data_IF_868170085735
#
_entry.id   IF_868170085735
#
_cell.length_a   1.000
_cell.length_b   1.000
_cell.length_c   1.000
_cell.angle_alpha   90.00
_cell.angle_beta   90.00
_cell.angle_gamma   90.00
#
_symmetry.space_group_name_H-M   'P 1'
#
loop_
_entity.id
_entity.type
_entity.pdbx_description
1 polymer ?
#
# COMPACT_ATOMS: atom_id res chain seq x y z
N UNK A 1 -19.92 11.96 11.86
CA UNK A 1 -19.54 11.52 10.61
C UNK A 1 -20.07 10.07 10.39
N UNK A 2 -21.19 10.14 8.96
CA UNK A 2 -21.49 8.77 8.59
C UNK A 2 -20.49 7.92 8.17
N UNK A 3 -20.63 6.68 8.35
CA UNK A 3 -19.14 5.49 8.35
C UNK A 3 -19.56 5.13 7.03
N UNK A 4 -19.79 5.87 6.06
CA UNK A 4 -20.43 5.41 4.61
C UNK A 4 -18.87 5.29 3.97
N UNK A 5 -18.79 3.39 3.80
CA UNK A 5 -17.23 3.17 2.93
C UNK A 5 -17.30 3.75 1.52
N UNK A 6 -16.71 4.62 0.71
CA UNK A 6 -16.97 5.40 -0.30
C UNK A 6 -15.89 4.45 -1.32
N UNK A 7 -14.73 3.60 -1.05
CA UNK A 7 -14.26 3.16 -1.52
C UNK A 7 -13.19 1.71 -0.86
N UNK A 8 -13.07 0.34 -1.83
CA UNK A 8 -12.44 -0.53 -1.36
C UNK A 8 -11.83 -1.06 -2.32
N UNK A 9 -10.62 -2.08 -1.90
CA UNK A 9 -9.64 -2.60 -3.12
C UNK A 9 -9.32 -3.85 -1.98
N UNK A 10 -9.82 -5.16 -2.46
CA UNK A 10 -9.90 -6.32 -2.16
C UNK A 10 -7.98 -6.96 -2.48
N UNK A 11 -6.92 -7.68 -1.63
CA UNK A 11 -6.25 -7.74 -2.08
C UNK A 11 -5.87 -9.24 -1.39
N UNK A 12 -4.63 -10.00 -2.08
CA UNK A 12 -4.65 -11.12 -1.99
C UNK A 12 -3.00 -11.88 -1.40
N UNK A 13 -2.30 -12.67 -0.83
CA UNK A 13 -1.30 -13.22 -0.19
C UNK A 13 -0.66 -12.08 0.05
N UNK A 14 -1.29 -11.22 1.21
CA UNK A 14 -0.65 -10.18 1.96
C UNK A 14 0.25 -10.65 2.96
N UNK A 15 1.50 -10.41 3.10
CA UNK A 15 1.97 -10.34 4.58
C UNK A 15 1.87 -8.76 5.69
N UNK A 16 1.46 -8.24 5.05
CA UNK A 16 1.74 -6.42 6.18
C UNK A 16 0.92 -5.38 5.39
N UNK A 17 0.72 -4.26 5.47
CA UNK A 17 -0.01 -3.22 5.01
C UNK A 17 0.43 -2.07 5.70
N UNK A 18 1.09 -0.91 5.33
CA UNK A 18 0.89 0.40 5.95
C UNK A 18 0.73 1.42 5.44
N UNK A 19 0.53 2.35 5.71
CA UNK A 19 -0.71 3.35 5.83
C UNK A 19 0.06 4.60 5.66
N UNK A 20 0.11 5.53 4.28
CA UNK A 20 0.98 6.13 3.98
C UNK A 20 0.05 7.92 3.72
N UNK A 21 -0.60 8.28 4.57
CA UNK A 21 -1.23 9.59 4.23
C UNK A 21 -0.42 10.77 4.11
N UNK A 22 -0.59 11.69 2.67
CA UNK A 22 -0.18 13.05 2.33
C UNK A 22 -0.51 14.16 3.75
N UNK A 23 0.06 14.83 3.48
CA UNK A 23 -0.11 15.72 4.50
C UNK A 23 -1.82 17.00 4.44
N UNK A 24 -1.75 17.15 3.12
CA UNK A 24 -2.94 17.40 2.28
C UNK A 24 -4.22 16.75 2.16
N UNK A 25 -3.62 15.55 2.38
CA UNK A 25 -5.17 14.57 2.07
C UNK A 25 -5.80 14.08 0.92
N UNK A 26 -5.07 14.58 0.07
CA UNK A 26 -5.39 14.53 -1.21
C UNK A 26 -5.02 13.21 -2.08
N UNK A 27 -3.69 12.48 -1.57
CA UNK A 27 -3.40 11.19 -1.66
C UNK A 27 -2.98 10.49 -0.52
N UNK A 28 -3.38 8.96 -0.64
CA UNK A 28 -3.69 7.88 0.27
C UNK A 28 -2.72 6.78 -0.25
N UNK A 29 -1.56 6.82 0.35
CA UNK A 29 -0.58 5.38 -0.07
C UNK A 29 -0.84 3.99 0.50
N UNK A 30 -1.32 2.96 0.21
CA UNK A 30 -1.04 2.07 0.84
C UNK A 30 0.05 0.95 0.58
N UNK A 31 1.33 1.02 1.12
CA UNK A 31 2.62 0.08 1.07
C UNK A 31 2.01 -1.53 1.66
N UNK A 32 1.52 -2.30 0.39
CA UNK A 32 1.82 -4.03 0.84
C UNK A 32 2.62 -4.55 0.34
N UNK A 33 3.36 -5.24 1.78
CA UNK A 33 4.10 -6.61 1.75
C UNK A 33 3.20 -7.67 0.99
N UNK A 34 3.99 -7.95 -0.22
CA UNK A 34 3.16 -9.23 -0.63
C UNK A 34 4.46 -10.34 -0.21
N UNK A 35 3.89 -11.69 -0.56
CA UNK A 35 4.78 -12.75 -0.68
C UNK A 35 3.87 -13.85 -2.26
N UNK A 36 5.08 -14.61 -2.44
CA UNK A 36 4.60 -15.76 -3.58
C UNK A 36 4.43 -16.86 -2.76
N UNK A 37 4.61 -17.62 -1.70
CA UNK A 37 4.48 -19.07 -0.53
C UNK A 37 4.67 -18.46 0.75
N UNK A 38 4.15 -18.93 0.81
CA UNK A 38 3.45 -19.12 2.91
C UNK A 38 3.97 -20.55 3.70
N UNK A 39 4.91 -20.23 4.25
CA UNK A 39 4.89 -21.66 4.98
C UNK A 39 4.58 -21.22 6.56
N UNK A 40 3.78 -22.22 7.34
CA UNK A 40 3.24 -22.02 8.33
C UNK A 40 3.85 -22.97 9.38
N UNK A 41 5.04 -22.90 10.06
CA UNK A 41 5.48 -23.81 11.33
C UNK A 41 4.95 -23.59 12.22
N UNK A 42 4.91 -24.47 13.40
CA UNK A 42 4.35 -24.67 14.58
C UNK A 42 4.06 -23.37 15.49
N UNK A 43 4.96 -22.60 15.69
CA UNK A 43 5.17 -21.04 16.10
C UNK A 43 5.47 -19.97 15.18
N UNK A 44 6.12 -20.13 13.80
CA UNK A 44 6.51 -19.37 12.82
C UNK A 44 5.92 -19.61 11.57
N UNK A 45 5.27 -17.99 11.26
CA UNK A 45 5.39 -18.01 9.61
C UNK A 45 6.42 -17.51 8.93
N UNK A 46 6.65 -18.00 8.02
CA UNK A 46 7.49 -17.77 6.37
C UNK A 46 7.19 -17.49 5.57
N UNK A 47 7.54 -16.48 4.90
CA UNK A 47 7.25 -15.76 3.98
C UNK A 47 7.95 -16.05 3.18
N UNK A 48 7.93 -16.39 1.32
CA UNK A 48 8.92 -16.27 0.57
C UNK A 48 8.69 -15.42 -1.29
N UNK A 49 9.70 -14.95 -2.18
CA UNK A 49 9.06 -14.47 -2.91
C UNK A 49 8.35 -13.17 -2.24
N UNK A 50 9.31 -12.19 -1.62
CA UNK A 50 8.68 -10.74 -1.40
C UNK A 50 8.39 -10.02 -2.41
N UNK A 51 7.28 -9.03 -2.86
CA UNK A 51 7.42 -8.01 -3.31
C UNK A 51 6.42 -6.84 -2.93
N UNK A 52 6.58 -5.72 -3.47
CA UNK A 52 5.61 -4.82 -3.04
C UNK A 52 4.90 -4.15 -3.58
N UNK A 53 3.54 -3.77 -3.35
CA UNK A 53 2.52 -3.19 -4.00
C UNK A 53 2.35 -1.51 -3.52
N UNK A 54 2.57 -0.60 -4.10
CA UNK A 54 1.75 0.78 -3.72
C UNK A 54 0.76 0.65 -4.10
N UNK A 55 -0.51 1.17 -3.48
CA UNK A 55 -1.37 1.31 -3.59
C UNK A 55 -1.73 2.92 -3.39
N UNK A 56 -2.10 3.63 -4.41
CA UNK A 56 -2.20 5.05 -4.21
C UNK A 56 -3.72 5.64 -4.75
N UNK A 57 -4.30 5.85 -3.90
CA UNK A 57 -5.51 6.40 -3.94
C UNK A 57 -5.24 7.87 -4.04
N UNK A 58 -6.48 8.49 -4.78
CA UNK A 58 -6.65 9.70 -5.70
C UNK A 58 -7.94 10.27 -4.73
N UNK A 59 -7.52 10.62 -3.44
CA UNK A 59 -9.01 10.86 -2.76
C UNK A 59 -10.30 11.88 -3.02
N UNK A 60 -9.29 12.85 -3.87
CA UNK A 60 -10.34 14.07 -4.77
C UNK A 60 -11.15 13.59 -5.62
N UNK A 61 -10.60 12.94 -6.61
CA UNK A 61 -10.81 12.80 -7.64
C UNK A 61 -12.54 11.57 -7.48
N UNK A 62 -13.13 12.06 -8.55
CA UNK A 62 -14.57 11.28 -8.66
C UNK A 62 -14.26 9.51 -8.50
N UNK A 63 -14.72 9.31 -7.60
CA UNK A 63 -14.41 7.16 -7.51
C UNK A 63 -13.36 6.85 -6.96
N UNK A 64 -12.44 7.67 -6.09
CA UNK A 64 -11.40 7.69 -5.64
C UNK A 64 -10.61 5.99 -6.59
N UNK A 65 -10.05 7.22 -7.84
CA UNK A 65 -8.84 6.00 -8.49
C UNK A 65 -7.97 5.31 -7.84
N UNK A 66 -7.09 4.07 -8.11
CA UNK A 66 -6.32 3.52 -7.19
C UNK A 66 -5.22 3.24 -8.33
N UNK A 67 -4.27 3.62 -8.63
CA UNK A 67 -2.56 3.13 -9.09
C UNK A 67 -2.11 2.46 -8.39
N UNK A 68 -1.50 1.11 -8.85
CA UNK A 68 -0.97 0.00 -8.48
C UNK A 68 0.34 0.04 -9.06
N UNK A 69 1.61 0.25 -8.19
CA UNK A 69 2.71 0.12 -8.23
C UNK A 69 3.43 -1.27 -7.87
N UNK A 70 3.88 -1.66 -8.50
CA UNK A 70 4.59 -3.22 -8.20
C UNK A 70 6.50 -3.08 -8.07
N UNK A 71 7.27 -3.55 -7.02
CA UNK A 71 8.39 -3.36 -6.72
C UNK A 71 8.86 -4.78 -6.62
N UNK A 72 9.97 -5.30 -6.97
CA UNK A 72 9.97 -6.71 -6.51
C UNK A 72 11.50 -6.63 -5.59
N UNK A 73 11.80 -5.09 -5.53
CA UNK A 73 13.47 -4.95 -4.49
C UNK A 73 12.88 -4.41 -3.41
N UNK A 74 13.58 -4.99 -2.24
CA UNK A 74 13.37 -4.73 -0.84
C UNK A 74 13.18 -3.48 -0.77
N UNK A 75 12.01 -2.68 -0.09
CA UNK A 75 11.47 -1.00 0.09
C UNK A 75 12.55 -0.57 1.77
N UNK A 76 12.87 0.17 1.63
CA UNK A 76 13.62 1.01 3.25
C UNK A 76 12.89 1.93 3.17
N UNK A 77 12.00 2.95 2.84
CA UNK A 77 11.48 3.79 3.05
C UNK A 77 9.94 4.40 1.88
N UNK A 78 9.16 5.33 2.56
CA UNK A 78 8.19 6.18 1.47
C UNK A 78 8.30 7.33 2.31
N UNK A 79 8.54 8.19 0.67
CA UNK A 79 7.95 9.58 1.26
C UNK A 79 6.90 10.41 0.25
N UNK A 80 6.27 10.93 0.69
CA UNK A 80 5.01 11.90 -0.05
C UNK A 80 5.90 13.45 -0.14
N UNK A 81 5.97 13.78 -0.98
CA UNK A 81 6.02 15.45 -0.94
C UNK A 81 5.30 15.90 -0.32
N UNK A 82 5.08 17.03 0.85
CA UNK A 82 4.10 17.20 1.61
C UNK A 82 3.02 18.00 0.81
N UNK A 83 3.59 19.04 -0.12
CA UNK A 83 2.42 19.43 -1.14
C UNK A 83 2.52 19.27 -2.54
N UNK A 84 1.90 18.35 -3.06
CA UNK A 84 2.19 18.21 -4.21
C UNK A 84 1.38 17.26 -4.70
N UNK A 85 2.18 15.86 -5.85
CA UNK A 85 1.73 14.74 -6.17
C UNK A 85 3.11 14.07 -6.41
N UNK A 86 4.01 14.57 -5.86
CA UNK A 86 5.25 13.56 -5.88
C UNK A 86 5.69 12.33 -5.33
N UNK A 87 6.04 11.36 -5.27
CA UNK A 87 6.75 10.31 -3.86
C UNK A 87 7.93 10.12 -4.31
N UNK A 88 8.70 9.51 -3.20
CA UNK A 88 9.50 8.60 -3.16
C UNK A 88 9.60 7.52 -2.34
N UNK A 89 10.45 6.56 -3.27
CA UNK A 89 10.70 5.26 -2.87
C UNK A 89 12.32 5.05 -2.73
N UNK A 90 12.89 4.67 -1.63
CA UNK A 90 14.42 3.97 -1.23
C UNK A 90 14.25 2.44 -0.67
#
# INVERSE_FOLDING_TARGET
PNRTEIRSKNLFSVADCKIHWQKSGDYLCVKVDRYSKVKKDKNDIKYSGMYYNFEIFHMREKEIPVDSVEIKEPIQAFAWEPIGSKFSII
#
